data_IF_391980287786
#
_entry.id   IF_391980287786
#
_cell.length_a   1.000
_cell.length_b   1.000
_cell.length_c   1.000
_cell.angle_alpha   90.00
_cell.angle_beta   90.00
_cell.angle_gamma   90.00
#
_symmetry.space_group_name_H-M   'P 1'
#
loop_
_entity.id
_entity.type
_entity.pdbx_description
1 polymer ?
#
# COMPACT_ATOMS: atom_id res chain seq x y z
N UNK A 1 6.21 4.02 -8.49
CA UNK A 1 5.80 4.92 -8.16
C UNK A 1 5.93 6.62 -8.12
N UNK A 2 7.53 6.80 -8.72
CA UNK A 2 7.50 8.34 -8.91
C UNK A 2 6.85 8.89 -10.48
N UNK A 3 6.58 7.68 -11.36
CA UNK A 3 6.05 8.05 -12.21
C UNK A 3 4.57 7.75 -12.24
N UNK A 4 4.00 7.15 -11.37
CA UNK A 4 2.50 7.66 -10.67
C UNK A 4 2.39 8.97 -10.00
N UNK A 5 2.69 9.32 -9.52
CA UNK A 5 2.92 10.70 -8.92
C UNK A 5 2.83 11.97 -9.53
N UNK A 6 4.02 11.88 -10.46
CA UNK A 6 4.08 12.30 -12.17
C UNK A 6 3.09 13.17 -12.67
N UNK A 7 2.35 11.70 -13.21
CA UNK A 7 0.82 11.34 -14.13
C UNK A 7 -0.33 11.48 -13.17
N UNK A 8 -0.47 12.25 -12.08
CA UNK A 8 -1.67 12.83 -11.04
C UNK A 8 -2.34 11.19 -11.06
N UNK A 9 -1.53 10.03 -10.46
CA UNK A 9 -2.48 8.99 -9.99
C UNK A 9 -3.40 8.98 -9.17
N UNK A 10 -4.35 8.40 -8.72
CA UNK A 10 -5.39 8.46 -7.94
C UNK A 10 -5.08 7.24 -6.82
N UNK A 11 -4.35 5.89 -7.62
CA UNK A 11 -4.36 4.73 -6.72
C UNK A 11 -3.36 4.13 -7.59
N UNK A 12 -2.86 2.43 -6.41
CA UNK A 12 -1.80 1.80 -6.76
C UNK A 12 -2.13 0.65 -6.53
N UNK A 13 -2.01 -0.31 -7.14
CA UNK A 13 -2.37 -1.62 -7.42
C UNK A 13 -1.45 -2.60 -7.82
N UNK A 14 -0.68 -3.48 -6.74
CA UNK A 14 -0.61 -4.84 -6.58
C UNK A 14 1.16 -4.59 -6.30
N UNK A 15 1.25 -5.54 -5.32
CA UNK A 15 3.15 -5.96 -5.09
C UNK A 15 2.88 -7.29 -4.67
N UNK A 16 3.99 -7.57 -5.15
CA UNK A 16 4.44 -9.52 -5.21
C UNK A 16 4.94 -10.09 -3.61
N UNK A 17 5.86 -8.89 -3.35
CA UNK A 17 7.11 -9.37 -2.15
C UNK A 17 6.47 -8.39 -1.16
N UNK A 18 5.96 -8.59 0.09
CA UNK A 18 5.86 -8.22 1.12
C UNK A 18 6.62 -7.44 1.67
N UNK A 19 8.20 -7.31 1.75
CA UNK A 19 8.87 -5.97 2.02
C UNK A 19 8.52 -4.53 1.39
N UNK A 20 7.66 -5.06 -0.48
CA UNK A 20 7.68 -3.93 -1.24
C UNK A 20 6.48 -2.97 -0.54
N UNK A 21 5.09 -3.26 -0.47
CA UNK A 21 4.11 -2.85 0.20
C UNK A 21 4.24 -2.03 1.40
N UNK A 22 4.95 -2.06 2.49
CA UNK A 22 5.39 -1.64 3.90
C UNK A 22 5.99 -0.09 3.17
N UNK A 23 6.85 -0.24 2.86
CA UNK A 23 7.76 1.16 1.71
C UNK A 23 6.58 1.68 0.91
N UNK A 24 5.95 1.18 0.08
CA UNK A 24 5.11 1.83 -0.82
C UNK A 24 3.85 2.49 0.01
N UNK A 25 3.67 1.64 0.78
CA UNK A 25 2.59 2.48 1.63
C UNK A 25 2.17 3.79 2.12
N UNK A 26 3.87 3.47 3.39
CA UNK A 26 4.31 4.85 3.93
C UNK A 26 4.56 6.25 2.68
N UNK A 27 5.04 5.55 1.45
CA UNK A 27 4.90 6.62 0.03
C UNK A 27 3.50 7.06 -0.03
N UNK A 28 2.71 6.13 -0.21
CA UNK A 28 1.57 6.49 -0.82
C UNK A 28 0.68 7.05 0.09
N UNK A 29 0.70 6.86 1.60
CA UNK A 29 0.27 7.71 2.54
C UNK A 29 0.71 9.47 2.54
N UNK A 30 1.73 9.16 2.41
CA UNK A 30 2.37 10.83 2.45
C UNK A 30 1.57 11.47 0.83
N UNK A 31 1.61 11.18 -0.52
CA UNK A 31 0.95 11.29 -1.51
C UNK A 31 -0.80 11.35 -1.11
N UNK A 32 -1.30 10.84 -0.20
CA UNK A 32 -2.97 10.69 -0.15
C UNK A 32 -3.34 9.68 -1.22
N UNK A 33 -2.43 8.79 -1.56
CA UNK A 33 -2.97 7.82 -2.50
C UNK A 33 -3.47 6.69 -2.13
N UNK A 34 -4.36 5.94 -2.80
CA UNK A 34 -5.40 4.58 -2.61
C UNK A 34 -3.94 3.75 -2.68
N UNK A 35 -3.89 2.70 -1.87
CA UNK A 35 -2.68 1.31 -2.36
C UNK A 35 -3.72 0.11 -2.44
N UNK A 36 -4.14 -0.53 -3.05
CA UNK A 36 -4.64 -2.26 -2.75
C UNK A 36 -3.58 -3.28 -3.01
N UNK A 37 -3.37 -4.10 -2.52
CA UNK A 37 -2.47 -5.45 -2.47
C UNK A 37 -2.62 -6.48 -2.62
N UNK A 38 -2.65 -7.60 -3.35
CA UNK A 38 -3.51 -8.49 -3.71
C UNK A 38 -2.86 -10.10 -3.40
N UNK A 39 -1.42 -9.66 -2.42
CA UNK A 39 -0.96 -10.97 -1.99
C UNK A 39 0.13 -10.46 -0.70
N UNK A 40 -0.23 -9.44 0.06
CA UNK A 40 0.63 -8.52 1.16
C UNK A 40 0.16 -9.23 2.12
N UNK A 41 0.22 -10.69 3.40
CA UNK A 41 -0.40 -10.82 4.43
C UNK A 41 -0.07 -10.32 5.82
N UNK A 42 1.43 -9.26 5.78
CA UNK A 42 1.74 -8.98 6.73
C UNK A 42 0.76 -8.03 8.14
N UNK A 43 0.57 -8.75 8.99
CA UNK A 43 -0.02 -8.10 10.21
C UNK A 43 -0.02 -6.44 10.25
N UNK A 44 1.26 -5.74 10.65
CA UNK A 44 1.76 -4.37 10.26
C UNK A 44 1.14 -3.36 9.49
N UNK A 45 0.50 -4.10 7.97
CA UNK A 45 -0.06 -2.86 7.11
C UNK A 45 -1.33 -2.71 7.29
N UNK A 46 -2.07 -3.50 8.82
CA UNK A 46 -2.90 -3.04 9.14
C UNK A 46 -3.42 -1.88 9.91
N UNK A 47 -2.30 -1.49 10.92
CA UNK A 47 -2.10 -0.07 11.51
C UNK A 47 -2.56 0.93 11.19
N UNK A 48 -3.88 1.80 10.87
CA UNK A 48 -4.47 2.27 10.09
C UNK A 48 -3.99 3.91 10.62
N UNK A 49 -3.24 3.77 11.51
CA UNK A 49 -2.67 5.10 11.76
C UNK A 49 -1.36 5.39 10.95
N UNK A 50 -0.52 4.36 10.73
CA UNK A 50 0.57 4.22 10.51
C UNK A 50 0.47 4.20 8.39
N UNK A 51 -0.64 3.20 8.19
CA UNK A 51 -1.10 2.72 7.00
C UNK A 51 -2.47 3.42 6.55
N UNK A 52 -2.89 4.66 6.70
CA UNK A 52 -4.33 5.28 6.47
C UNK A 52 -4.94 4.85 4.97
N UNK A 53 -4.24 5.01 3.93
CA UNK A 53 -4.81 4.73 2.34
C UNK A 53 -4.65 3.32 2.20
N UNK A 54 -3.84 2.13 2.69
CA UNK A 54 -3.86 0.50 2.68
C UNK A 54 -4.96 -0.25 2.85
N UNK A 55 -5.49 -0.99 1.54
CA UNK A 55 -6.12 -1.95 1.66
C UNK A 55 -5.58 -3.49 1.05
N UNK A 56 -6.17 -4.68 1.24
CA UNK A 56 -5.92 -5.25 0.60
C UNK A 56 -6.81 -6.40 0.25
N UNK A 57 -6.67 -7.00 -0.61
CA UNK A 57 -8.37 -8.22 -0.96
C UNK A 57 -7.68 -9.93 -0.31
N UNK A 58 -6.36 -10.02 0.45
CA UNK A 58 -6.19 -11.31 0.92
C UNK A 58 -6.29 -11.01 2.53
N UNK A 59 -6.58 -11.92 3.51
CA UNK A 59 -6.47 -12.01 4.75
C UNK A 59 -4.91 -11.77 4.97
N UNK A 60 -5.00 -10.76 6.42
CA UNK A 60 -3.42 -10.58 7.07
C UNK A 60 -3.50 -11.63 7.98
N UNK A 61 -2.35 -12.19 7.74
CA UNK A 61 -1.24 -13.03 9.19
C UNK A 61 -1.80 -12.13 10.43
N UNK A 62 -2.21 -12.67 11.62
CA UNK A 62 -1.94 -12.14 13.15
C UNK A 62 -0.80 -12.07 13.79
#
# INVERSE_FOLDING_TARGET
MYQALANHSVALFGELWSQVPQAVALLANHYKLWQCSGSSTSSALSDKSTYNSFFRTVQGTF
#
